data_IF_190359113143
#
_entry.id   IF_190359113143
#
_cell.length_a   1.000
_cell.length_b   1.000
_cell.length_c   1.000
_cell.angle_alpha   90.00
_cell.angle_beta   90.00
_cell.angle_gamma   90.00
#
_symmetry.space_group_name_H-M   'P 1'
#
loop_
_entity.id
_entity.type
_entity.pdbx_description
1 polymer ?
#
# COMPACT_ATOMS: atom_id res chain seq x y z
N UNK A 1 7.35 -1.08 25.45
CA UNK A 1 6.34 -2.50 24.71
C UNK A 1 6.81 -3.04 23.71
N UNK A 2 7.04 -4.72 23.66
CA UNK A 2 7.30 -5.33 22.59
C UNK A 2 6.12 -5.07 21.40
N UNK A 3 6.46 -4.41 20.11
CA UNK A 3 5.38 -4.16 18.96
C UNK A 3 5.16 -5.58 18.65
N UNK A 4 4.05 -6.34 19.08
CA UNK A 4 4.07 -7.87 18.15
C UNK A 4 3.55 -7.73 17.04
N UNK A 5 3.64 -6.47 16.19
CA UNK A 5 3.10 -6.12 14.82
C UNK A 5 3.50 -7.45 14.46
N UNK A 6 3.24 -7.82 12.53
CA UNK A 6 3.78 -8.28 11.71
C UNK A 6 5.13 -7.14 11.14
N UNK A 7 6.31 -7.82 11.31
CA UNK A 7 7.49 -7.02 10.51
C UNK A 7 7.24 -7.23 9.26
N UNK A 8 7.79 -6.63 8.10
CA UNK A 8 8.12 -6.38 6.55
C UNK A 8 8.62 -7.87 6.06
N UNK A 9 9.29 -8.33 6.74
CA UNK A 9 10.24 -9.42 6.67
C UNK A 9 9.87 -11.02 6.87
N UNK A 10 8.17 -10.61 7.50
CA UNK A 10 7.95 -12.04 7.55
C UNK A 10 7.69 -13.06 6.89
N UNK A 11 7.84 -14.13 7.10
CA UNK A 11 7.63 -15.67 5.89
C UNK A 11 8.92 -16.23 5.72
N UNK A 12 8.26 -17.84 5.40
CA UNK A 12 9.16 -18.80 5.25
C UNK A 12 10.37 -18.42 4.14
N UNK A 13 11.39 -19.39 4.26
CA UNK A 13 13.31 -18.98 3.27
C UNK A 13 12.72 -19.46 2.49
N UNK A 14 11.47 -20.42 1.88
CA UNK A 14 10.95 -20.62 0.63
C UNK A 14 10.29 -20.02 -0.35
N UNK A 15 9.49 -19.75 0.68
CA UNK A 15 8.54 -18.64 0.06
C UNK A 15 9.47 -17.13 -0.36
N UNK A 16 10.52 -16.61 0.63
CA UNK A 16 11.28 -15.37 0.19
C UNK A 16 12.23 -16.21 -0.91
N UNK A 17 12.71 -17.16 -1.17
CA UNK A 17 13.52 -17.70 -2.56
C UNK A 17 12.97 -17.91 -3.81
N UNK A 18 11.68 -18.16 -4.06
CA UNK A 18 10.47 -18.37 -4.68
C UNK A 18 10.11 -17.09 -5.32
N UNK A 19 10.02 -15.91 -4.73
CA UNK A 19 10.06 -14.50 -4.67
C UNK A 19 10.68 -14.04 -5.57
N UNK A 20 11.92 -13.73 -4.60
CA UNK A 20 13.75 -13.60 -5.59
C UNK A 20 13.95 -14.55 -6.97
N UNK A 21 13.42 -15.65 -7.38
CA UNK A 21 13.45 -16.00 -8.57
C UNK A 21 12.99 -15.90 -9.33
N UNK A 22 10.99 -15.12 -8.74
CA UNK A 22 10.56 -14.04 -9.90
C UNK A 22 10.65 -12.84 -10.07
N UNK A 23 11.33 -12.27 -9.27
CA UNK A 23 12.22 -10.76 -9.38
C UNK A 23 13.33 -10.92 -10.04
N UNK A 24 14.34 -11.92 -9.61
CA UNK A 24 14.90 -12.01 -10.84
C UNK A 24 14.61 -12.55 -12.63
N UNK A 25 13.98 -13.34 -12.47
CA UNK A 25 13.24 -13.52 -14.15
C UNK A 25 12.77 -12.57 -14.68
N UNK A 26 12.06 -11.68 -13.92
CA UNK A 26 11.01 -10.65 -14.65
C UNK A 26 12.25 -9.52 -14.76
N UNK A 27 13.63 -9.69 -14.17
CA UNK A 27 14.74 -8.60 -14.35
C UNK A 27 14.28 -7.21 -13.08
N UNK A 28 13.35 -7.83 -12.18
CA UNK A 28 13.06 -5.97 -11.21
C UNK A 28 13.95 -5.73 -10.75
N UNK A 29 14.54 -4.21 -10.22
CA UNK A 29 15.35 -4.15 -9.92
C UNK A 29 14.06 -3.51 -8.42
N UNK A 30 15.14 -3.29 -6.97
CA UNK A 30 14.38 -3.22 -6.19
C UNK A 30 14.62 -1.63 -5.44
N UNK A 31 13.21 -0.83 -5.76
CA UNK A 31 12.85 0.47 -4.86
C UNK A 31 12.42 1.03 -3.76
N UNK A 32 12.21 -0.55 -2.78
CA UNK A 32 11.89 -0.51 -1.30
C UNK A 32 12.76 -1.59 -1.10
N UNK A 33 12.68 -1.43 0.45
CA UNK A 33 13.32 -2.66 1.20
C UNK A 33 12.51 -2.20 2.58
N UNK A 34 13.03 -3.64 3.12
CA UNK A 34 12.30 -3.97 4.58
C UNK A 34 11.92 -2.54 5.02
N UNK A 35 13.56 -1.83 5.53
CA UNK A 35 13.48 -0.43 6.09
C UNK A 35 12.22 0.49 5.95
N UNK A 36 12.08 0.72 4.58
CA UNK A 36 11.01 2.01 4.20
C UNK A 36 9.72 1.38 4.18
N UNK A 37 9.53 -0.36 3.93
CA UNK A 37 8.26 -0.77 4.11
C UNK A 37 7.88 -0.81 6.20
N UNK A 38 9.39 -0.99 6.91
CA UNK A 38 8.78 -1.03 8.40
C UNK A 38 8.48 0.93 9.10
N UNK A 39 8.47 1.11 8.12
CA UNK A 39 8.25 2.77 8.71
C UNK A 39 7.48 3.56 8.11
N UNK A 40 7.08 2.41 6.74
CA UNK A 40 5.63 3.02 6.64
C UNK A 40 4.54 2.17 7.51
N UNK A 41 4.45 0.87 7.53
CA UNK A 41 3.50 0.25 8.21
C UNK A 41 3.51 0.66 9.68
N UNK A 42 4.59 1.09 10.70
CA UNK A 42 4.47 1.68 11.90
C UNK A 42 3.95 3.11 11.59
N UNK A 43 4.07 4.39 10.82
CA UNK A 43 3.00 5.12 10.78
C UNK A 43 1.66 4.80 10.77
N UNK A 44 1.24 4.19 9.44
CA UNK A 44 -0.10 3.65 9.40
C UNK A 44 -0.36 2.70 10.70
N UNK A 45 0.33 1.69 11.59
CA UNK A 45 -0.21 1.25 12.74
C UNK A 45 -0.64 2.52 14.02
N UNK A 46 0.27 3.55 14.18
CA UNK A 46 0.54 4.78 14.98
C UNK A 46 -0.84 5.43 15.21
N UNK A 47 -1.17 5.49 13.44
CA UNK A 47 -2.15 6.66 14.01
C UNK A 47 -3.49 6.26 14.60
N UNK A 48 -3.93 7.39 15.16
CA UNK A 48 -5.30 7.51 16.04
C UNK A 48 -6.46 7.75 15.11
N UNK A 49 -7.34 7.04 15.43
CA UNK A 49 -8.76 7.37 14.74
C UNK A 49 -9.14 7.13 13.26
N UNK A 50 -8.01 6.93 12.25
CA UNK A 50 -8.27 6.50 10.83
C UNK A 50 -6.99 5.34 10.47
N UNK A 51 -7.24 4.65 9.74
CA UNK A 51 -6.44 3.75 8.62
C UNK A 51 -6.67 3.80 7.25
N UNK A 52 -5.94 4.10 6.58
CA UNK A 52 -6.00 4.19 4.75
C UNK A 52 -6.63 2.91 4.37
N UNK A 53 -7.29 3.02 3.26
CA UNK A 53 -7.85 1.70 2.72
C UNK A 53 -6.30 1.76 1.54
N UNK A 54 -5.68 0.51 1.37
CA UNK A 54 -4.85 0.01 0.32
C UNK A 54 -5.44 -0.90 -0.62
N UNK A 55 -4.72 -1.30 -1.30
CA UNK A 55 -4.08 -2.45 -2.15
C UNK A 55 -2.83 -2.27 -2.89
N UNK A 56 -2.07 -3.58 -3.04
CA UNK A 56 -1.13 -4.32 -3.94
C UNK A 56 -1.21 -5.05 -5.23
N UNK A 57 -0.48 -5.10 -5.65
CA UNK A 57 0.27 -6.00 -6.56
C UNK A 57 1.63 -6.72 -6.03
N UNK A 58 1.21 -8.04 -6.23
CA UNK A 58 2.76 -9.13 -6.20
C UNK A 58 3.41 -9.27 -7.04
N UNK A 59 5.09 -9.43 -6.79
CA UNK A 59 5.38 -9.87 -8.69
C UNK A 59 5.09 -11.29 -9.10
N UNK A 60 4.23 -12.18 -8.48
CA UNK A 60 3.69 -13.27 -8.70
C UNK A 60 2.52 -13.53 -8.83
N UNK A 61 1.54 -12.48 -9.00
CA UNK A 61 0.22 -12.57 -8.57
C UNK A 61 -0.69 -11.44 -9.51
N UNK A 62 -1.98 -11.33 -9.62
CA UNK A 62 -2.74 -10.11 -10.20
C UNK A 62 -3.14 -9.12 -8.98
N UNK A 63 -3.24 -7.69 -9.15
CA UNK A 63 -3.15 -7.20 -8.09
C UNK A 63 -4.71 -7.43 -7.15
N UNK A 64 -4.31 -6.89 -5.84
CA UNK A 64 -5.48 -7.10 -4.90
C UNK A 64 -6.54 -6.35 -5.07
N UNK A 65 -7.77 -6.38 -4.08
CA UNK A 65 -8.89 -5.71 -3.90
C UNK A 65 -8.42 -4.75 -2.69
N UNK A 66 -9.05 -3.74 -2.68
CA UNK A 66 -9.30 -2.85 -1.70
C UNK A 66 -9.88 -2.87 -0.09
N UNK A 67 -8.58 -3.31 0.98
CA UNK A 67 -8.76 -3.48 2.58
C UNK A 67 -8.57 -2.35 3.65
N UNK A 68 -8.27 -2.64 4.41
CA UNK A 68 -8.30 -1.28 5.60
C UNK A 68 -7.72 -2.04 6.69
N UNK A 69 -7.66 -3.19 6.88
CA UNK A 69 -6.71 -4.16 8.11
C UNK A 69 -5.22 -4.19 7.81
N UNK A 70 -4.40 -3.33 8.33
CA UNK A 70 -2.99 -2.92 8.79
C UNK A 70 -2.17 -4.15 8.91
N UNK A 71 -2.77 -5.11 10.12
CA UNK A 71 -1.90 -5.90 10.84
C UNK A 71 -1.62 -7.21 10.68
N UNK A 72 -2.93 -7.69 9.54
CA UNK A 72 -2.78 -8.91 8.94
C UNK A 72 -2.78 -9.96 7.95
N UNK A 73 -3.58 -8.57 6.91
CA UNK A 73 -4.29 -8.84 5.45
C UNK A 73 -3.20 -7.85 4.68
N UNK A 74 -1.77 -7.71 5.05
CA UNK A 74 -1.20 -7.12 4.48
C UNK A 74 0.16 -8.55 3.78
N UNK A 75 0.60 -7.97 2.38
CA UNK A 75 1.20 -9.13 1.98
C UNK A 75 2.84 -9.72 2.40
N UNK A 76 3.00 -9.98 3.63
CA UNK A 76 3.85 -10.26 3.88
C UNK A 76 4.93 -11.58 3.25
N UNK A 77 5.78 -11.85 3.12
CA UNK A 77 7.15 -10.51 3.07
C UNK A 77 6.48 -9.55 2.24
N UNK A 78 6.57 -8.25 2.70
CA UNK A 78 6.92 -7.16 1.68
C UNK A 78 7.81 -7.09 0.64
N UNK A 79 8.88 -7.97 0.49
CA UNK A 79 9.53 -8.27 -0.63
C UNK A 79 8.88 -8.88 -1.99
N UNK A 80 7.95 -9.14 -1.63
CA UNK A 80 6.51 -9.71 -3.03
C UNK A 80 5.69 -8.61 -3.15
N UNK A 81 6.17 -7.21 -2.56
CA UNK A 81 5.35 -6.44 -3.34
C UNK A 81 5.96 -5.40 -4.22
N UNK A 82 5.06 -5.58 -5.84
CA UNK A 82 5.81 -5.17 -6.81
C UNK A 82 4.73 -3.53 -6.62
N UNK A 83 4.20 -3.09 -6.93
CA UNK A 83 3.68 -2.26 -5.78
C UNK A 83 2.44 -2.20 -5.04
N UNK A 84 2.44 -0.35 -4.19
CA UNK A 84 1.24 -0.84 -3.37
C UNK A 84 0.51 0.77 -3.48
N UNK A 85 -0.87 0.76 -3.29
CA UNK A 85 -1.48 1.70 -3.54
C UNK A 85 -2.11 2.01 -2.29
N UNK A 86 -2.36 3.57 -1.60
CA UNK A 86 -3.08 3.68 -0.42
C UNK A 86 -4.20 4.75 -0.85
N UNK A 87 -5.06 4.63 -0.34
CA UNK A 87 -6.34 5.69 -0.24
C UNK A 87 -6.24 7.18 0.61
N UNK A 88 -5.75 8.43 0.02
CA UNK A 88 -6.05 9.67 0.78
C UNK A 88 -7.36 10.15 1.21
N UNK A 89 -8.12 9.79 1.14
CA UNK A 89 -9.18 9.71 1.67
C UNK A 89 -9.76 9.19 2.83
N UNK A 90 -10.68 9.92 3.68
CA UNK A 90 -11.10 9.00 4.87
C UNK A 90 -13.29 9.71 5.15
N UNK A 91 -14.18 8.93 4.77
CA UNK A 91 -15.28 9.48 4.69
C UNK A 91 -15.68 9.57 6.20
N UNK A 92 -16.31 10.55 6.95
CA UNK A 92 -16.90 10.86 8.32
C UNK A 92 -18.02 10.79 8.33
N UNK A 93 -18.84 9.56 8.36
CA UNK A 93 -20.35 9.76 8.68
C UNK A 93 -20.48 10.54 10.05
N UNK A 94 -21.62 11.85 9.64
CA UNK A 94 -22.11 12.68 10.31
C UNK A 94 -23.47 12.22 11.06
N UNK A 95 -24.08 11.18 10.49
CA UNK A 95 -25.43 11.09 10.67
C UNK A 95 -26.13 9.89 9.47
N UNK A 96 -27.28 9.52 9.29
CA UNK A 96 -27.62 8.84 8.33
C UNK A 96 -28.03 9.23 6.76
N UNK A 97 -28.49 10.35 7.17
CA UNK A 97 -29.16 11.44 5.88
C UNK A 97 -28.50 12.76 5.64
N UNK A 98 -27.23 12.83 6.10
CA UNK A 98 -25.81 13.72 6.25
C UNK A 98 -24.67 13.67 5.17
N UNK A 99 -24.39 13.65 3.98
CA UNK A 99 -23.49 13.31 3.51
C UNK A 99 -22.26 13.47 4.12
N UNK A 100 -21.37 12.15 3.86
CA UNK A 100 -20.21 12.08 4.67
C UNK A 100 -19.44 13.20 4.30
N UNK A 101 -18.67 13.42 5.54
CA UNK A 101 -17.33 14.85 5.27
C UNK A 101 -16.10 13.89 4.82
N UNK A 102 -15.79 14.41 3.36
CA UNK A 102 -14.54 13.49 3.08
C UNK A 102 -13.14 14.32 3.76
N UNK A 103 -12.17 13.67 4.30
CA UNK A 103 -11.41 14.30 4.88
C UNK A 103 -9.95 14.18 3.88
N UNK A 104 -8.96 14.98 3.28
CA UNK A 104 -7.78 14.77 2.78
C UNK A 104 -6.69 14.46 3.85
N UNK A 105 -5.99 13.08 3.40
CA UNK A 105 -4.86 12.96 4.25
C UNK A 105 -3.46 12.76 3.56
N UNK A 106 -3.60 13.06 2.37
CA UNK A 106 -2.96 13.00 1.05
C UNK A 106 -1.33 13.64 1.90
N UNK A 107 -1.87 14.68 2.29
CA UNK A 107 -0.25 15.83 2.62
C UNK A 107 0.98 14.37 3.77
N UNK A 108 0.10 13.70 4.95
CA UNK A 108 0.72 13.05 5.78
C UNK A 108 1.18 11.79 5.22
N UNK A 109 0.52 11.58 4.12
CA UNK A 109 1.13 9.76 3.62
C UNK A 109 2.41 10.15 2.94
N UNK A 110 2.48 12.01 2.11
CA UNK A 110 3.36 11.98 1.31
C UNK A 110 4.58 12.22 2.04
N UNK A 111 4.23 12.86 3.39
CA UNK A 111 5.60 12.94 4.02
C UNK A 111 6.38 12.11 4.87
N UNK A 112 5.38 11.15 4.71
CA UNK A 112 6.10 9.55 5.43
C UNK A 112 6.90 8.60 4.28
N UNK A 113 5.91 9.49 3.17
CA UNK A 113 6.93 8.35 2.21
C UNK A 113 8.43 9.29 1.57
N UNK A 114 8.50 10.97 1.57
CA UNK A 114 9.66 11.50 1.45
C UNK A 114 10.19 10.95 2.30
N UNK A 115 10.13 11.22 3.23
CA UNK A 115 11.02 11.00 4.73
C UNK A 115 12.04 9.11 5.08
N UNK A 116 11.11 8.27 4.11
CA UNK A 116 11.56 7.51 4.06
C UNK A 116 12.27 7.01 2.62
N UNK A 117 12.14 8.36 1.69
CA UNK A 117 12.74 7.84 0.25
C UNK A 117 11.94 7.03 -0.40
N UNK A 118 10.73 6.75 -0.38
CA UNK A 118 10.12 5.58 -1.32
C UNK A 118 9.94 6.44 -2.95
N UNK A 119 9.94 5.58 -3.63
CA UNK A 119 9.70 5.69 -4.88
C UNK A 119 8.45 5.43 -5.52
N UNK A 120 7.38 6.58 -5.18
CA UNK A 120 6.17 6.67 -5.29
C UNK A 120 5.46 7.61 -6.56
N UNK A 121 4.18 7.61 -6.82
CA UNK A 121 3.56 8.65 -7.43
C UNK A 121 1.87 9.06 -7.07
N UNK A 122 1.51 10.00 -7.27
CA UNK A 122 0.16 10.53 -6.74
C UNK A 122 -1.04 10.86 -8.03
N UNK A 123 -1.83 9.87 -8.25
CA UNK A 123 -2.87 9.78 -8.95
C UNK A 123 -4.29 9.79 -8.06
N UNK A 124 -4.66 11.59 -8.40
CA UNK A 124 -6.00 11.57 -7.60
C UNK A 124 -5.73 11.98 -6.57
N UNK A 125 -6.71 10.33 -5.54
CA UNK A 125 -7.22 10.57 -4.37
C UNK A 125 -5.91 9.34 -3.78
N UNK A 126 -5.20 8.67 -5.06
CA UNK A 126 -4.54 7.17 -4.60
C UNK A 126 -3.13 7.86 -4.53
N UNK A 127 -2.22 6.94 -3.92
CA UNK A 127 -0.58 7.28 -3.70
C UNK A 127 -0.64 5.78 -3.89
N UNK A 128 0.30 5.73 -5.16
CA UNK A 128 1.28 4.72 -5.77
C UNK A 128 2.57 4.38 -5.27
N UNK A 129 2.93 3.36 -4.26
CA UNK A 129 4.26 3.00 -4.27
C UNK A 129 4.93 2.09 -4.68
N UNK A 130 5.86 2.63 -4.95
CA UNK A 130 6.78 1.54 -5.88
C UNK A 130 8.01 0.20 -5.48
N UNK A 131 7.61 -1.07 -5.30
CA UNK A 131 8.21 -2.16 -4.22
C UNK A 131 9.88 -2.07 -5.25
N UNK A 132 9.37 -2.28 -6.86
CA UNK A 132 10.22 -2.46 -8.07
C UNK A 132 10.38 -1.60 -8.99
N UNK A 133 11.21 -1.86 -9.85
CA UNK A 133 11.12 -1.07 -11.07
C UNK A 133 11.62 -2.40 -12.25
N UNK A 134 11.17 -1.83 -13.21
CA UNK A 134 10.44 -0.53 -14.17
C UNK A 134 9.06 -0.31 -13.18
N UNK A 135 8.70 0.72 -13.19
CA UNK A 135 7.30 1.02 -12.79
C UNK A 135 6.22 0.93 -13.52
N UNK A 136 5.29 -0.33 -12.45
CA UNK A 136 4.06 -0.76 -12.93
C UNK A 136 2.72 0.06 -12.77
N UNK A 137 2.46 0.47 -14.27
CA UNK A 137 0.97 1.53 -13.93
C UNK A 137 -0.60 0.67 -13.64
N UNK A 138 0.25 -0.39 -13.86
CA UNK A 138 -1.12 -1.35 -13.71
C UNK A 138 -2.64 -1.08 -12.86
N UNK A 139 -3.71 -0.78 -13.53
CA UNK A 139 -5.13 -0.63 -12.80
C UNK A 139 -4.92 0.92 -11.81
N UNK A 140 -4.20 1.81 -12.65
CA UNK A 140 -3.66 3.33 -11.78
C UNK A 140 -5.04 3.89 -12.54
N UNK A 141 -5.61 3.57 -13.66
CA UNK A 141 -6.60 4.18 -14.20
C UNK A 141 -7.91 3.92 -14.58
N UNK A 142 -8.38 3.13 -13.62
CA UNK A 142 -9.72 2.50 -13.39
C UNK A 142 -10.32 3.41 -12.40
N UNK A 143 -10.64 5.06 -13.16
CA UNK A 143 -11.34 5.85 -12.48
C UNK A 143 -12.77 5.04 -11.80
N UNK A 144 -13.00 5.23 -10.65
CA UNK A 144 -14.51 4.09 -9.81
C UNK A 144 -15.34 4.89 -9.82
N UNK A 145 -15.60 6.30 -10.74
CA UNK A 145 -16.77 6.88 -10.81
C UNK A 145 -17.28 6.88 -12.14
N UNK A 146 -17.28 6.49 -13.05
CA UNK A 146 -18.50 6.14 -13.88
C UNK A 146 -18.32 4.98 -14.32
N UNK A 147 -18.58 3.73 -13.60
CA UNK A 147 -19.73 2.81 -13.79
C UNK A 147 -20.80 2.67 -12.75
N UNK A 148 -22.16 2.73 -12.79
CA UNK A 148 -23.27 2.36 -11.77
C UNK A 148 -24.22 3.38 -11.09
N UNK A 149 -24.11 4.53 -11.46
CA UNK A 149 -25.94 5.31 -11.45
C UNK A 149 -26.60 4.52 -12.77
N UNK A 150 -27.22 3.08 -12.75
CA UNK A 150 -28.34 2.58 -13.00
C UNK A 150 -28.91 1.86 -11.80
#
# INVERSE_FOLDING_TARGET
>A
MADTSPQPNVGTDDEKKRIRSVISARGLVGAANDEKWGRLLDAMRQRAGWRPSYRYKRVDGPPSGWDVEWWYHLPFPMMSVEWFDIGCHQLVHRGKLIDPLVVDHKDWIVEILQAAKFCYEVHGDIVRIFGYLPKSLDELNTDPMIENCK
#
